data_IF_013210376028
#
_entry.id   IF_013210376028
#
_cell.length_a   1.000
_cell.length_b   1.000
_cell.length_c   1.000
_cell.angle_alpha   90.00
_cell.angle_beta   90.00
_cell.angle_gamma   90.00
#
_symmetry.space_group_name_H-M   'P 1'
#
loop_
_entity.id
_entity.type
_entity.pdbx_description
1 polymer ?
#
# COMPACT_ATOMS: atom_id res chain seq x y z
N UNK A 1 -3.78 18.04 16.51
CA UNK A 1 -2.27 17.76 16.09
C UNK A 1 -2.41 17.36 14.84
N UNK A 2 -1.66 17.95 13.96
CA UNK A 2 -1.45 17.48 12.63
C UNK A 2 -0.71 16.80 12.09
N UNK A 3 -1.68 15.15 12.06
CA UNK A 3 -1.43 13.31 11.14
C UNK A 3 -0.18 13.97 10.19
N UNK A 4 1.08 13.54 10.41
CA UNK A 4 2.11 13.52 9.34
C UNK A 4 1.65 12.43 7.80
N UNK A 5 1.37 12.86 6.78
CA UNK A 5 1.06 11.63 6.06
C UNK A 5 2.24 12.17 4.82
N UNK A 6 2.85 10.76 4.24
CA UNK A 6 4.00 11.47 3.81
C UNK A 6 4.15 9.94 2.89
N UNK A 7 4.80 10.13 1.79
CA UNK A 7 4.78 9.51 0.92
C UNK A 7 6.59 8.68 0.49
N UNK A 8 6.56 7.40 0.79
CA UNK A 8 8.20 6.67 0.52
C UNK A 8 7.81 5.65 -0.63
N UNK A 9 9.17 5.77 -1.59
CA UNK A 9 9.28 4.51 -2.18
C UNK A 9 9.65 3.05 -1.30
N UNK A 10 9.04 1.72 -1.90
CA UNK A 10 9.48 0.95 -0.37
C UNK A 10 10.69 0.62 -0.32
N UNK A 11 10.91 0.40 1.23
CA UNK A 11 11.81 0.18 1.97
C UNK A 11 12.37 -1.34 2.56
N UNK A 12 12.84 -1.81 2.40
CA UNK A 12 13.02 -3.24 3.39
C UNK A 12 11.95 -2.88 4.69
N UNK A 13 12.62 -2.49 5.61
CA UNK A 13 11.90 -2.28 6.67
C UNK A 13 10.49 -1.53 6.59
N UNK A 14 9.77 -1.86 5.32
CA UNK A 14 8.33 -1.42 5.94
C UNK A 14 7.48 -2.71 5.50
N UNK A 15 7.92 -3.83 5.05
CA UNK A 15 8.31 -5.39 4.98
C UNK A 15 7.24 -5.97 5.93
N UNK A 16 7.52 -5.68 6.95
CA UNK A 16 6.79 -6.32 7.94
C UNK A 16 5.16 -5.96 8.42
N UNK A 17 5.01 -4.69 8.13
CA UNK A 17 3.69 -4.29 8.37
C UNK A 17 2.71 -4.14 6.91
N UNK A 18 3.69 -4.36 5.69
CA UNK A 18 3.06 -4.73 4.29
C UNK A 18 2.41 -6.18 4.15
N UNK A 19 2.88 -7.01 4.83
CA UNK A 19 2.70 -8.07 5.12
C UNK A 19 1.64 -8.41 6.80
N UNK A 20 1.35 -7.36 7.26
CA UNK A 20 0.44 -7.65 8.58
C UNK A 20 -0.88 -7.34 7.74
N UNK A 21 -1.05 -6.44 6.77
CA UNK A 21 -2.37 -6.11 6.31
C UNK A 21 -3.16 -7.38 5.86
N UNK A 22 -4.31 -7.19 5.81
CA UNK A 22 -5.19 -8.03 6.25
C UNK A 22 -6.58 -7.83 5.33
N UNK A 23 -7.27 -8.61 4.51
CA UNK A 23 -8.38 -7.86 3.49
C UNK A 23 -9.37 -8.84 3.89
N UNK A 24 -10.93 -7.89 4.10
CA UNK A 24 -12.29 -8.49 4.08
C UNK A 24 -12.34 -9.17 2.99
N UNK A 25 -13.39 -10.47 2.71
CA UNK A 25 -13.72 -10.71 1.33
C UNK A 25 -14.03 -10.26 0.70
N UNK A 26 -15.09 -8.91 1.14
CA UNK A 26 -15.25 -8.22 0.10
C UNK A 26 -14.50 -7.16 -0.70
N UNK A 27 -13.24 -7.35 0.55
CA UNK A 27 -12.31 -6.08 -0.32
C UNK A 27 -11.67 -6.65 -1.07
N UNK A 28 -11.00 -7.96 -1.28
CA UNK A 28 -10.35 -8.57 -2.20
C UNK A 28 -10.66 -8.53 -3.74
N UNK A 29 -11.95 -8.49 -3.74
CA UNK A 29 -12.85 -8.43 -5.16
C UNK A 29 -11.98 -6.92 -5.81
N UNK A 30 -11.62 -5.95 -5.57
CA UNK A 30 -11.43 -4.91 -5.87
C UNK A 30 -9.47 -4.61 -5.59
N UNK A 31 -9.22 -5.31 -4.78
CA UNK A 31 -7.70 -5.26 -4.45
C UNK A 31 -6.95 -6.41 -4.13
N UNK A 32 -5.39 -6.62 -4.45
CA UNK A 32 -4.72 -7.31 -3.93
C UNK A 32 -4.14 -7.30 -2.58
N UNK A 33 -3.61 -7.62 -2.00
CA UNK A 33 -2.59 -7.94 -0.58
C UNK A 33 -1.26 -7.09 -1.10
N UNK A 34 -0.33 -6.80 -0.62
CA UNK A 34 0.86 -5.64 -1.12
C UNK A 34 1.94 -7.16 -0.89
N UNK A 35 1.99 -8.20 0.19
CA UNK A 35 2.41 -9.55 -0.15
C UNK A 35 2.11 -10.21 -1.20
N UNK A 36 1.24 -10.03 -2.06
CA UNK A 36 0.68 -10.78 -3.13
C UNK A 36 1.75 -10.19 -4.30
N UNK A 37 1.71 -8.88 -4.43
CA UNK A 37 1.97 -7.84 -5.69
C UNK A 37 3.31 -7.32 -5.70
N UNK A 38 4.39 -7.42 -4.21
CA UNK A 38 5.38 -6.82 -4.04
C UNK A 38 6.32 -7.67 -4.56
N UNK A 39 6.50 -8.56 -4.39
CA UNK A 39 7.86 -9.86 -5.33
C UNK A 39 7.63 -9.40 -6.79
N UNK A 40 6.38 -9.12 -7.48
CA UNK A 40 5.88 -9.06 -8.65
C UNK A 40 6.84 -7.66 -9.14
N UNK A 41 6.09 -6.83 -8.52
CA UNK A 41 6.76 -5.20 -8.94
C UNK A 41 8.04 -5.12 -8.62
N UNK A 42 8.99 -5.70 -7.91
CA UNK A 42 10.40 -5.35 -7.48
C UNK A 42 11.01 -5.94 -9.17
N UNK A 43 10.51 -6.97 -9.67
CA UNK A 43 11.27 -7.73 -10.90
C UNK A 43 10.60 -6.58 -11.76
N UNK A 44 9.77 -5.99 -12.05
CA UNK A 44 9.47 -5.53 -13.12
C UNK A 44 9.78 -4.44 -13.62
N UNK A 45 10.90 -3.80 -14.74
CA UNK A 45 11.49 -2.60 -15.16
C UNK A 45 10.28 -1.42 -15.15
N UNK A 46 9.77 -0.40 -14.93
CA UNK A 46 9.07 0.40 -15.01
C UNK A 46 7.81 0.68 -13.44
N UNK A 47 8.05 -0.75 -12.57
CA UNK A 47 7.42 -0.56 -11.32
C UNK A 47 7.80 0.20 -10.20
N UNK A 48 7.09 0.85 -9.68
CA UNK A 48 7.74 1.69 -8.57
C UNK A 48 7.16 1.51 -7.14
N UNK A 49 7.33 0.15 -6.43
CA UNK A 49 6.66 0.21 -5.94
C UNK A 49 6.66 1.66 -4.34
N UNK A 50 5.36 2.10 -3.75
CA UNK A 50 5.04 3.49 -3.44
C UNK A 50 4.45 2.75 -1.97
N UNK A 51 5.08 3.47 -0.41
CA UNK A 51 4.70 3.17 0.55
C UNK A 51 3.78 4.45 0.98
N UNK A 52 2.46 4.28 1.90
CA UNK A 52 1.84 5.81 2.28
C UNK A 52 1.96 5.80 3.60
N UNK A 53 2.72 6.65 4.41
CA UNK A 53 3.55 7.11 5.69
C UNK A 53 2.24 7.58 6.37
N UNK A 54 1.86 7.39 7.55
CA UNK A 54 1.36 8.17 8.77
C UNK A 54 2.10 8.52 9.89
N UNK A 55 2.57 9.48 10.43
CA UNK A 55 3.57 9.38 11.36
C UNK A 55 4.82 8.40 11.43
N UNK A 56 5.38 8.31 10.44
CA UNK A 56 6.18 7.01 10.08
C UNK A 56 5.90 5.50 9.96
N UNK A 57 4.46 5.48 10.08
CA UNK A 57 3.89 4.22 9.93
C UNK A 57 3.03 3.85 8.84
N UNK A 58 3.57 2.93 7.93
CA UNK A 58 2.64 2.20 6.75
C UNK A 58 1.71 2.10 7.24
N UNK A 59 0.39 2.86 6.10
CA UNK A 59 -0.74 2.74 5.94
C UNK A 59 -1.21 2.17 5.25
N UNK A 60 -0.49 2.48 3.98
CA UNK A 60 -0.99 2.02 2.32
C UNK A 60 0.06 1.52 1.34
N UNK A 61 0.08 1.37 0.35
CA UNK A 61 0.92 0.94 -0.30
C UNK A 61 -0.26 0.83 -1.87
N UNK A 62 0.96 1.50 -2.98
CA UNK A 62 0.41 1.52 -4.49
C UNK A 62 1.54 1.27 -4.98
N UNK A 63 1.33 0.77 -6.40
CA UNK A 63 2.49 0.57 -7.36
C UNK A 63 2.43 1.83 -8.67
N UNK A 64 3.08 2.14 -8.52
CA UNK A 64 3.80 3.68 -9.42
C UNK A 64 4.20 2.72 -10.78
N UNK A 65 3.59 2.95 -11.88
CA UNK A 65 3.99 2.83 -13.38
C UNK A 65 4.44 3.63 -14.43
N UNK A 66 5.81 3.63 -14.97
CA UNK A 66 6.24 4.33 -15.92
C UNK A 66 5.17 4.39 -17.70
N UNK A 67 4.60 3.35 -17.98
CA UNK A 67 3.96 2.93 -19.23
C UNK A 67 2.95 3.09 -19.27
N UNK A 68 1.93 3.73 -19.45
CA UNK A 68 0.77 4.35 -20.05
C UNK A 68 0.18 4.94 -18.62
N UNK A 69 -0.51 6.04 -19.00
CA UNK A 69 -1.40 6.84 -17.75
C UNK A 69 -2.49 5.86 -17.54
N UNK A 70 -2.09 5.30 -16.48
CA UNK A 70 -3.02 4.14 -15.80
C UNK A 70 -2.11 4.18 -14.51
N UNK A 71 -2.39 4.56 -13.10
CA UNK A 71 -2.33 4.67 -12.16
C UNK A 71 -2.60 2.94 -11.80
N UNK A 72 -1.96 1.85 -11.08
CA UNK A 72 -2.75 0.98 -10.82
C UNK A 72 -2.48 1.37 -9.18
N UNK A 73 -3.66 2.08 -8.92
CA UNK A 73 -3.98 2.01 -7.37
C UNK A 73 -4.60 0.95 -6.53
N UNK A 74 -3.77 0.37 -6.06
CA UNK A 74 -3.79 -0.52 -5.45
C UNK A 74 -4.22 -0.12 -4.22
N UNK A 75 -5.68 0.55 -3.82
CA UNK A 75 -6.23 1.30 -2.98
C UNK A 75 -6.54 0.87 -1.85
N UNK A 76 -5.31 0.41 -0.81
CA UNK A 76 -5.73 -0.08 0.03
C UNK A 76 -6.15 1.18 0.83
N UNK A 77 -6.28 2.92 0.37
CA UNK A 77 -6.65 3.49 1.93
C UNK A 77 -7.47 3.53 2.16
N UNK A 78 -8.58 2.79 1.54
CA UNK A 78 -9.73 3.13 1.80
C UNK A 78 -10.53 2.03 3.20
N UNK A 79 -9.24 0.78 3.54
CA UNK A 79 -9.85 -0.03 4.38
C UNK A 79 -8.90 0.02 5.62
N UNK A 80 -8.10 0.81 5.70
CA UNK A 80 -7.57 0.98 7.29
C UNK A 80 -8.22 1.80 8.23
N UNK A 81 -9.12 2.95 7.77
CA UNK A 81 -9.97 3.66 8.51
C UNK A 81 -11.47 2.91 8.85
N UNK A 82 -12.17 1.85 8.34
CA UNK A 82 -12.88 1.09 8.85
C UNK A 82 -12.69 0.48 9.73
N UNK A 83 -11.36 -0.39 10.23
CA UNK A 83 -11.10 -1.07 11.27
C UNK A 83 -10.33 -0.48 13.06
N UNK A 84 -9.71 0.42 12.79
CA UNK A 84 -9.54 1.44 13.71
C UNK A 84 -10.65 1.14 14.46
N UNK A 85 -10.95 0.69 15.63
CA UNK A 85 -11.87 0.84 16.64
C UNK A 85 -11.47 2.54 17.50
N UNK A 86 -12.65 3.22 16.73
CA UNK A 86 -12.89 4.71 16.97
C UNK A 86 -13.15 5.00 19.07
N UNK A 87 -11.49 5.16 19.18
CA UNK A 87 -11.60 5.29 20.67
C UNK A 87 -11.63 6.51 21.19
#
# INVERSE_FOLDING_TARGET
MTQDISLSFYKPEHLPELQSFTLTNDDKRFTSLPKEVLSQALGIQDRYPVVILKDDLPVGFFIYMHQKKRLLLILTIHLLYCSAPCL
#
